data_IF_404639383393
#
_entry.id   IF_404639383393
#
_cell.length_a   1.000
_cell.length_b   1.000
_cell.length_c   1.000
_cell.angle_alpha   90.00
_cell.angle_beta   90.00
_cell.angle_gamma   90.00
#
_symmetry.space_group_name_H-M   'P 1'
#
loop_
_entity.id
_entity.type
_entity.pdbx_description
1 polymer ?
#
# COMPACT_ATOMS: atom_id res chain seq x y z
N UNK A 1 -16.46 20.16 6.67
CA UNK A 1 -16.94 21.44 7.08
C UNK A 1 -17.13 20.99 8.18
N UNK A 2 -17.98 20.08 8.98
CA UNK A 2 -18.72 19.85 10.01
C UNK A 2 -17.88 18.92 11.17
N UNK A 3 -16.59 19.07 10.77
CA UNK A 3 -15.54 17.79 11.52
C UNK A 3 -15.71 18.15 12.99
N UNK A 4 -15.85 19.72 13.89
CA UNK A 4 -15.68 20.13 14.82
C UNK A 4 -17.11 19.69 15.93
N UNK A 5 -18.24 19.70 14.48
CA UNK A 5 -19.61 19.52 15.36
C UNK A 5 -19.74 17.72 15.66
N UNK A 6 -19.49 16.87 14.76
CA UNK A 6 -18.82 15.18 14.44
C UNK A 6 -18.07 15.60 15.48
N UNK A 7 -16.94 15.77 15.85
CA UNK A 7 -16.48 15.44 17.52
C UNK A 7 -17.12 15.42 18.66
N UNK A 8 -17.43 16.76 19.00
CA UNK A 8 -18.43 17.22 20.22
C UNK A 8 -19.60 16.49 20.12
N UNK A 9 -20.11 15.81 19.18
CA UNK A 9 -21.73 14.90 19.38
C UNK A 9 -20.75 13.87 19.75
N UNK A 10 -19.93 12.82 19.12
CA UNK A 10 -19.39 11.91 19.57
C UNK A 10 -18.39 11.67 20.88
N UNK A 11 -18.01 12.70 21.37
CA UNK A 11 -17.83 12.86 22.88
C UNK A 11 -19.00 12.78 23.85
N UNK A 12 -19.88 13.81 23.73
CA UNK A 12 -21.05 13.58 24.28
C UNK A 12 -22.06 12.46 24.77
N UNK A 13 -21.89 12.01 23.18
CA UNK A 13 -22.62 10.23 23.24
C UNK A 13 -21.62 9.54 23.88
N UNK A 14 -20.29 9.75 23.77
CA UNK A 14 -19.88 7.83 23.99
C UNK A 14 -18.87 8.22 25.11
N UNK A 15 -18.15 9.70 25.26
CA UNK A 15 -17.09 10.10 26.35
C UNK A 15 -15.90 9.97 25.21
N UNK A 16 -15.98 9.48 24.50
CA UNK A 16 -14.45 9.10 23.63
C UNK A 16 -14.27 10.52 22.66
N UNK A 17 -13.04 11.19 23.12
CA UNK A 17 -12.55 12.48 22.34
C UNK A 17 -11.71 11.86 21.16
N UNK A 18 -12.55 12.86 20.34
CA UNK A 18 -11.85 12.56 18.53
C UNK A 18 -10.82 13.96 18.45
N UNK A 19 -9.86 12.80 17.57
CA UNK A 19 -8.91 14.16 17.36
C UNK A 19 -9.24 14.14 15.76
N UNK A 20 -8.89 15.58 15.07
CA UNK A 20 -9.04 15.98 13.91
C UNK A 20 -7.44 15.85 13.44
N UNK A 21 -7.04 15.66 12.40
CA UNK A 21 -6.06 15.48 11.81
C UNK A 21 -5.52 16.56 10.17
N UNK A 22 -4.95 16.99 10.18
CA UNK A 22 -4.52 17.44 9.07
C UNK A 22 -3.84 16.84 8.10
N UNK A 23 -3.92 17.09 6.80
CA UNK A 23 -3.39 16.28 5.98
C UNK A 23 -2.27 15.69 5.87
N UNK A 24 -1.29 16.55 5.94
CA UNK A 24 -0.15 16.15 6.34
C UNK A 24 0.83 15.51 7.66
N UNK A 25 -0.37 15.31 8.49
CA UNK A 25 -0.44 14.61 9.13
C UNK A 25 -0.79 12.62 8.89
N UNK A 26 -1.93 12.94 8.09
CA UNK A 26 -2.44 11.82 7.79
C UNK A 26 -1.54 11.29 6.70
N UNK A 27 -0.76 12.24 5.85
CA UNK A 27 0.20 11.76 4.64
C UNK A 27 1.76 11.03 5.76
N UNK A 28 1.74 11.53 6.66
CA UNK A 28 2.71 10.97 7.52
C UNK A 28 2.29 9.71 7.78
N UNK A 29 1.48 9.61 8.39
CA UNK A 29 0.94 8.02 9.23
C UNK A 29 0.55 7.66 8.31
N UNK A 30 0.31 7.58 6.90
CA UNK A 30 -0.12 6.68 5.98
C UNK A 30 1.32 5.64 5.59
N UNK A 31 2.51 6.98 5.43
CA UNK A 31 4.19 6.56 5.13
C UNK A 31 4.20 5.81 5.90
N UNK A 32 3.16 5.91 7.49
CA UNK A 32 4.45 4.83 8.40
C UNK A 32 4.46 3.81 8.71
N UNK A 33 2.84 3.47 7.93
CA UNK A 33 2.07 2.30 7.42
C UNK A 33 2.30 1.09 6.50
N UNK A 34 2.93 2.23 5.35
CA UNK A 34 3.46 1.56 4.25
C UNK A 34 4.90 1.51 4.47
N UNK A 35 6.07 1.99 4.76
CA UNK A 35 7.21 1.70 5.07
C UNK A 35 7.74 0.81 6.31
N UNK A 36 6.35 0.59 6.67
CA UNK A 36 6.92 -0.65 7.68
C UNK A 36 6.53 -1.89 7.76
N UNK A 37 5.64 -2.06 5.98
CA UNK A 37 5.38 -3.50 6.12
C UNK A 37 5.53 -4.01 4.29
N UNK A 38 6.02 -2.91 3.55
CA UNK A 38 6.34 -3.00 2.02
C UNK A 38 8.08 -2.38 2.16
N UNK A 39 8.82 -4.04 1.56
CA UNK A 39 10.31 -3.94 1.18
C UNK A 39 10.85 -3.18 0.40
N UNK A 40 10.38 -1.69 0.21
CA UNK A 40 10.58 -0.51 -0.48
C UNK A 40 11.59 0.39 -0.32
N UNK A 41 12.75 0.91 -1.23
CA UNK A 41 13.51 2.20 -0.76
C UNK A 41 13.13 3.30 -1.22
N UNK A 42 11.96 3.51 -2.10
CA UNK A 42 12.06 5.00 -2.68
C UNK A 42 10.75 4.27 -3.57
N UNK A 43 10.03 5.52 -3.68
CA UNK A 43 8.69 5.65 -4.38
C UNK A 43 7.76 6.62 -4.29
N UNK A 44 6.79 6.66 -4.98
CA UNK A 44 5.87 7.36 -4.88
C UNK A 44 4.60 6.66 -3.64
N UNK A 45 4.39 7.20 -3.21
CA UNK A 45 2.98 6.94 -2.15
C UNK A 45 1.49 8.21 -2.79
N UNK A 46 0.69 7.26 -3.17
CA UNK A 46 -0.95 7.76 -3.19
C UNK A 46 -1.76 7.23 -1.99
N UNK A 47 -2.32 7.43 -1.13
CA UNK A 47 -3.27 7.48 -0.16
C UNK A 47 -4.67 8.03 -1.42
N UNK A 48 -5.57 7.33 -1.91
CA UNK A 48 -6.91 7.61 -2.13
C UNK A 48 -8.05 7.72 -1.54
N UNK A 49 -8.25 8.75 -1.02
CA UNK A 49 -9.79 8.78 -0.13
C UNK A 49 -10.80 9.12 -0.79
N UNK A 50 -11.75 9.15 0.13
CA UNK A 50 -13.01 9.54 -0.69
C UNK A 50 -12.87 11.46 -1.18
N UNK A 51 -12.50 12.53 0.26
CA UNK A 51 -12.51 13.51 -0.08
C UNK A 51 -10.87 14.46 -0.47
N UNK A 52 -10.09 13.42 0.02
CA UNK A 52 -8.47 13.97 -0.60
C UNK A 52 -7.84 12.54 -0.97
N UNK A 53 -6.97 13.19 -1.28
CA UNK A 53 -5.18 12.05 -2.10
C UNK A 53 -4.70 12.99 -1.89
N UNK A 54 -3.68 11.81 -0.83
CA UNK A 54 -2.37 12.06 -0.21
C UNK A 54 -1.28 11.46 -1.40
N UNK A 55 0.14 12.68 -1.70
CA UNK A 55 0.92 12.10 -2.36
C UNK A 55 2.30 12.28 -1.77
N UNK A 56 2.96 11.36 -1.53
CA UNK A 56 4.35 10.86 -0.75
C UNK A 56 5.40 10.59 -1.40
N UNK A 57 6.53 11.15 -2.01
CA UNK A 57 7.79 10.80 -2.65
C UNK A 57 8.76 10.60 -1.17
N UNK A 58 9.11 9.20 -1.02
CA UNK A 58 9.88 8.74 -0.46
C UNK A 58 11.58 8.66 -0.95
N UNK A 59 12.38 8.61 -0.59
CA UNK A 59 14.22 7.95 -0.93
C UNK A 59 15.12 7.82 0.32
N UNK A 60 15.26 6.34 0.08
CA UNK A 60 16.14 6.01 0.79
C UNK A 60 14.96 5.70 2.28
N UNK A 61 13.69 5.36 2.48
CA UNK A 61 13.34 5.20 3.22
C UNK A 61 12.75 6.50 4.14
N UNK A 62 12.85 7.47 3.96
CA UNK A 62 12.46 8.89 3.98
C UNK A 62 11.76 9.64 3.40
N UNK A 63 11.06 10.39 4.03
CA UNK A 63 9.88 11.78 2.85
C UNK A 63 10.78 12.42 2.96
N UNK A 64 10.55 13.08 1.26
CA UNK A 64 11.30 14.09 0.41
C UNK A 64 10.24 15.15 -0.03
N UNK A 65 9.02 14.91 0.08
CA UNK A 65 7.92 15.71 -0.17
C UNK A 65 6.69 14.60 0.08
N UNK A 66 6.01 15.84 0.59
CA UNK A 66 4.39 15.40 0.55
C UNK A 66 3.29 16.35 -0.02
N UNK A 67 2.33 15.86 -0.03
CA UNK A 67 1.05 16.86 -0.15
C UNK A 67 -0.40 16.26 -0.20
N UNK A 68 -1.30 17.18 0.12
CA UNK A 68 -2.60 16.26 0.54
C UNK A 68 -3.25 17.32 -0.53
N UNK A 69 -3.99 16.71 -1.71
CA UNK A 69 -4.73 17.42 -2.44
C UNK A 69 -6.31 17.53 -2.26
N UNK A 70 -7.06 18.65 -2.40
CA UNK A 70 -8.84 18.25 -1.82
C UNK A 70 -9.37 17.44 -3.20
N UNK A 71 -9.07 16.61 -3.54
CA UNK A 71 -9.81 15.78 -4.47
C UNK A 71 -9.72 14.07 -4.29
N UNK A 72 -10.93 13.45 -4.00
CA UNK A 72 -11.07 11.91 -3.69
C UNK A 72 -11.52 11.51 -4.88
N UNK A 73 -11.75 9.81 -4.18
CA UNK A 73 -12.82 9.39 -5.32
C UNK A 73 -14.35 9.54 -5.78
N UNK A 74 -14.73 10.22 -4.29
CA UNK A 74 -15.94 10.86 -3.88
C UNK A 74 -16.44 11.86 -4.71
N UNK A 75 -15.50 13.10 -3.81
CA UNK A 75 -16.08 14.32 -4.91
C UNK A 75 -15.72 14.88 -5.72
N UNK A 76 -14.56 13.90 -6.47
CA UNK A 76 -14.33 13.94 -8.19
C UNK A 76 -15.40 12.70 -8.87
N UNK A 77 -15.88 12.29 -8.18
CA UNK A 77 -16.98 11.24 -9.03
C UNK A 77 -18.21 12.61 -8.53
N UNK A 78 -18.79 13.42 -7.78
CA UNK A 78 -19.98 13.81 -7.47
C UNK A 78 -19.61 15.30 -8.35
N UNK A 79 -18.50 15.90 -8.43
CA UNK A 79 -17.54 17.08 -9.20
C UNK A 79 -18.56 16.96 -10.99
N UNK A 80 -17.84 15.88 -11.26
CA UNK A 80 -17.89 14.91 -12.96
C UNK A 80 -18.89 14.23 -13.50
N UNK A 81 -20.01 13.81 -11.86
CA UNK A 81 -20.96 13.07 -12.54
C UNK A 81 -20.60 11.65 -13.00
N UNK A 82 -19.71 11.08 -12.71
CA UNK A 82 -19.00 9.42 -12.95
C UNK A 82 -19.65 8.54 -12.32
N UNK A 83 -20.94 8.68 -12.12
CA UNK A 83 -21.71 7.38 -11.18
C UNK A 83 -22.04 6.06 -12.33
N UNK A 84 -22.63 6.60 -13.96
CA UNK A 84 -23.02 6.47 -14.71
C UNK A 84 -21.91 5.70 -15.87
N UNK A 85 -22.09 6.25 -16.87
CA UNK A 85 -21.08 5.73 -18.07
C UNK A 85 -20.09 7.60 -18.03
N UNK A 86 -19.05 7.26 -18.12
CA UNK A 86 -18.07 8.51 -18.59
C UNK A 86 -17.62 8.67 -20.20
N UNK A 87 -18.48 9.49 -20.71
CA UNK A 87 -17.83 10.44 -21.80
C UNK A 87 -16.99 10.93 -22.32
N UNK A 88 -16.28 10.78 -23.83
CA UNK A 88 -15.31 11.39 -23.61
C UNK A 88 -14.94 13.04 -23.17
N UNK A 89 -15.89 13.83 -23.08
CA UNK A 89 -15.64 14.90 -22.83
C UNK A 89 -15.92 15.44 -21.45
N UNK A 90 -16.38 14.56 -20.42
CA UNK A 90 -16.72 14.23 -18.79
C UNK A 90 -15.28 13.78 -18.55
N UNK A 91 -14.56 12.75 -19.55
CA UNK A 91 -13.06 12.20 -18.70
C UNK A 91 -11.99 13.85 -19.50
N UNK A 92 -12.51 14.22 -20.50
CA UNK A 92 -11.25 15.16 -20.79
C UNK A 92 -11.31 16.42 -19.46
N UNK A 93 -12.61 16.83 -19.34
CA UNK A 93 -12.31 17.78 -18.17
C UNK A 93 -12.02 17.38 -17.13
N UNK A 94 -12.66 16.33 -16.48
CA UNK A 94 -11.89 15.81 -15.25
C UNK A 94 -10.46 15.10 -15.39
N UNK A 95 -9.60 15.08 -16.63
CA UNK A 95 -8.29 14.64 -16.71
C UNK A 95 -7.66 16.61 -17.10
N UNK A 96 -7.99 17.33 -17.24
CA UNK A 96 -7.56 18.34 -17.29
C UNK A 96 -7.83 19.23 -15.90
N UNK A 97 -8.51 19.00 -14.94
CA UNK A 97 -9.00 19.37 -13.93
C UNK A 97 -7.73 18.95 -13.03
N UNK A 98 -7.69 17.34 -12.97
CA UNK A 98 -6.75 16.59 -12.07
C UNK A 98 -5.30 17.15 -12.50
N UNK A 99 -4.87 17.05 -13.57
CA UNK A 99 -3.79 17.28 -14.66
C UNK A 99 -2.91 18.47 -13.74
N UNK A 100 -4.26 19.70 -14.15
CA UNK A 100 -3.64 20.96 -13.85
C UNK A 100 -3.29 20.97 -12.07
N UNK A 101 -3.83 20.19 -11.37
CA UNK A 101 -3.43 20.58 -9.72
C UNK A 101 -2.33 19.56 -9.58
N UNK A 102 -2.10 17.96 -10.37
CA UNK A 102 -1.06 17.60 -10.13
C UNK A 102 0.43 18.29 -10.79
N UNK A 103 0.62 18.98 -11.82
CA UNK A 103 1.49 19.98 -12.53
C UNK A 103 1.99 21.05 -11.55
N UNK A 104 1.22 21.25 -10.62
CA UNK A 104 1.73 22.05 -9.34
C UNK A 104 3.13 21.81 -8.46
N UNK A 105 3.03 20.31 -8.48
CA UNK A 105 4.34 19.61 -7.72
C UNK A 105 5.38 18.89 -8.76
N UNK A 106 6.18 19.79 -8.99
CA UNK A 106 6.94 18.98 -10.36
C UNK A 106 7.96 18.05 -9.89
N UNK A 107 7.99 17.44 -8.43
CA UNK A 107 8.80 16.60 -7.76
C UNK A 107 8.04 15.42 -8.38
N UNK A 108 6.61 15.29 -9.09
CA UNK A 108 6.16 14.15 -8.91
C UNK A 108 6.60 13.25 -10.22
N UNK A 109 7.41 13.93 -11.17
CA UNK A 109 7.81 13.09 -12.54
C UNK A 109 9.31 12.20 -12.06
N UNK A 110 8.57 10.97 -11.44
CA UNK A 110 9.68 10.05 -10.69
C UNK A 110 9.70 8.35 -11.83
N UNK A 111 10.33 8.87 -13.29
CA UNK A 111 9.54 7.47 -13.76
C UNK A 111 10.32 6.38 -13.92
N UNK A 112 11.40 6.27 -12.83
CA UNK A 112 12.12 5.50 -12.48
C UNK A 112 11.85 4.24 -11.02
N UNK A 113 10.40 5.01 -10.28
CA UNK A 113 9.69 4.88 -9.41
C UNK A 113 8.80 4.37 -9.16
N UNK A 114 8.53 2.91 -8.23
CA UNK A 114 7.08 2.38 -8.33
C UNK A 114 6.05 3.35 -7.86
N UNK A 115 4.78 3.29 -8.06
CA UNK A 115 3.81 3.99 -7.54
C UNK A 115 3.33 3.17 -6.67
N UNK A 116 2.67 3.62 -5.34
CA UNK A 116 2.69 2.89 -4.87
C UNK A 116 1.06 2.83 -3.95
N UNK A 117 0.21 2.31 -4.13
CA UNK A 117 -1.64 2.83 -3.31
C UNK A 117 -2.02 1.90 -2.39
N UNK A 118 -2.79 3.27 -1.96
CA UNK A 118 -3.09 3.23 -0.57
C UNK A 118 -4.32 3.43 -0.83
N UNK A 119 -5.36 2.79 0.23
CA UNK A 119 -7.00 3.27 0.21
C UNK A 119 -7.35 1.74 -0.68
N UNK A 120 -9.02 2.23 -0.36
CA UNK A 120 -10.16 1.21 -1.25
C UNK A 120 -10.07 1.01 -2.95
N UNK A 121 -9.93 2.03 -3.22
CA UNK A 121 -9.89 2.00 -4.91
C UNK A 121 -8.71 1.23 -5.47
N UNK A 122 -7.27 1.41 -4.68
CA UNK A 122 -5.98 1.04 -5.25
C UNK A 122 -6.38 -0.30 -4.85
N UNK A 123 -6.48 -0.68 -3.69
CA UNK A 123 -6.73 -2.50 -3.16
C UNK A 123 -7.61 -2.76 -4.14
N UNK A 124 -8.65 -2.71 -4.77
CA UNK A 124 -9.88 -3.07 -5.37
C UNK A 124 -9.23 -3.00 -7.09
N UNK A 125 -8.75 -2.37 -7.86
CA UNK A 125 -8.29 -1.93 -8.46
C UNK A 125 -7.04 -3.21 -8.86
N UNK A 126 -6.65 -3.19 -7.48
CA UNK A 126 -5.32 -4.80 -7.54
C UNK A 126 -6.31 -5.72 -7.46
N UNK A 127 -7.33 -6.09 -7.00
CA UNK A 127 -7.96 -7.34 -6.91
C UNK A 127 -8.90 -7.57 -8.29
N UNK A 128 -8.73 -7.11 -8.96
CA UNK A 128 -9.32 -7.03 -10.66
C UNK A 128 -8.58 -7.51 -11.34
N UNK A 129 -7.06 -7.01 -11.37
CA UNK A 129 -6.28 -7.03 -11.82
C UNK A 129 -5.89 -8.52 -11.24
N UNK A 130 -5.56 -9.18 -10.11
CA UNK A 130 -5.51 -10.52 -9.96
C UNK A 130 -6.85 -11.69 -10.05
N UNK A 131 -8.34 -10.81 -10.37
CA UNK A 131 -8.77 -12.25 -10.73
C UNK A 131 -8.69 -12.36 -12.28
N UNK A 132 -8.43 -11.42 -13.14
CA UNK A 132 -7.77 -11.45 -14.47
C UNK A 132 -6.63 -11.83 -14.88
N UNK A 133 -5.78 -11.89 -14.05
CA UNK A 133 -4.16 -12.65 -14.14
C UNK A 133 -4.59 -13.77 -13.45
N UNK A 134 -5.65 -14.66 -13.18
CA UNK A 134 -5.94 -15.72 -12.02
C UNK A 134 -4.54 -16.19 -11.31
N UNK A 135 -4.19 -14.57 -10.40
CA UNK A 135 -3.18 -14.77 -9.19
C UNK A 135 -3.44 -15.58 -8.70
N UNK A 136 -2.26 -16.85 -7.95
CA UNK A 136 -3.12 -17.88 -7.22
C UNK A 136 -3.49 -17.17 -5.63
N UNK A 137 -2.83 -16.13 -5.20
CA UNK A 137 -3.04 -15.94 -3.96
C UNK A 137 -4.47 -14.68 -3.78
N UNK A 138 -4.99 -14.69 -2.27
CA UNK A 138 -6.16 -13.31 -2.74
C UNK A 138 -5.34 -12.28 -1.86
N UNK A 139 -4.18 -12.12 -1.34
CA UNK A 139 -3.50 -11.37 -0.69
C UNK A 139 -3.02 -10.39 -1.49
N UNK A 140 -3.80 -9.11 -1.35
CA UNK A 140 -3.44 -8.14 -1.89
C UNK A 140 -2.40 -7.43 -1.81
N UNK A 141 -1.78 -7.33 -0.27
CA UNK A 141 -0.33 -6.46 -0.05
C UNK A 141 0.71 -6.97 -0.89
N UNK A 142 1.62 -6.04 -0.93
CA UNK A 142 2.60 -5.91 -1.83
C UNK A 142 2.12 -6.78 -3.53
N UNK A 143 1.17 -6.41 -3.65
CA UNK A 143 0.80 -7.08 -5.26
C UNK A 143 1.59 -6.10 -6.32
N UNK A 144 1.82 -6.24 -7.08
CA UNK A 144 2.50 -5.62 -7.85
C UNK A 144 1.89 -5.94 -9.51
N UNK A 145 1.93 -4.70 -10.45
CA UNK A 145 1.30 -4.63 -12.06
C UNK A 145 1.75 -3.97 -12.21
N UNK A 146 1.82 -4.16 -13.72
CA UNK A 146 2.21 -2.70 -14.84
C UNK A 146 1.11 -1.93 -15.00
N UNK A 147 2.09 -0.46 -15.14
CA UNK A 147 0.82 0.15 -15.45
C UNK A 147 0.00 0.54 -16.93
N UNK A 148 0.43 -0.41 -17.54
CA UNK A 148 -0.04 -1.24 -18.64
C UNK A 148 -1.27 -2.06 -18.60
N UNK A 149 -1.19 -2.75 -17.71
CA UNK A 149 -2.25 -4.02 -16.84
C UNK A 149 -3.26 -2.72 -16.10
N UNK A 150 -2.67 -1.67 -15.58
CA UNK A 150 -3.99 -0.49 -14.97
C UNK A 150 -4.50 -0.23 -16.09
N UNK A 151 -4.07 0.36 -16.95
CA UNK A 151 -4.76 0.85 -18.21
C UNK A 151 -6.34 0.14 -19.11
N UNK A 152 -5.40 -1.32 -19.18
CA UNK A 152 -6.35 -2.29 -19.43
C UNK A 152 -7.68 -2.43 -18.77
N UNK A 153 -7.34 -2.24 -17.46
CA UNK A 153 -8.13 -2.24 -16.36
C UNK A 153 -9.62 -1.17 -16.49
N UNK A 154 -8.52 0.47 -16.84
CA UNK A 154 -9.21 1.64 -17.09
C UNK A 154 -10.05 1.60 -18.03
N UNK A 155 -9.39 0.85 -19.26
CA UNK A 155 -10.40 0.89 -20.51
C UNK A 155 -11.52 0.65 -20.35
N UNK A 156 -11.57 -1.11 -19.60
CA UNK A 156 -12.72 -1.18 -19.12
C UNK A 156 -13.45 -0.75 -18.74
N UNK A 157 -13.60 -0.01 -17.31
CA UNK A 157 -13.97 0.25 -16.54
C UNK A 157 -14.64 1.70 -17.53
N UNK A 158 -14.12 2.37 -17.98
CA UNK A 158 -14.67 3.25 -19.06
C UNK A 158 -15.85 3.02 -20.05
N UNK A 159 -15.65 1.82 -20.43
CA UNK A 159 -16.67 1.36 -21.36
C UNK A 159 -18.15 0.84 -21.16
N UNK A 160 -17.94 0.44 -19.51
CA UNK A 160 -18.86 -0.31 -18.69
C UNK A 160 -20.27 0.79 -18.45
N UNK A 161 -21.29 0.08 -18.36
CA UNK A 161 -22.15 1.08 -17.18
C UNK A 161 -22.19 1.03 -15.98
N UNK A 162 -22.90 1.10 -14.68
CA UNK A 162 -23.16 0.60 -13.75
C UNK A 162 -23.22 -1.06 -13.51
N UNK A 163 -24.30 -1.16 -14.08
CA UNK A 163 -25.31 -2.02 -13.52
C UNK A 163 -23.59 -3.44 -14.10
N UNK A 164 -23.05 -2.97 -15.44
CA UNK A 164 -21.95 -3.89 -15.78
C UNK A 164 -20.78 -4.29 -14.78
N UNK A 165 -20.58 -2.63 -14.29
CA UNK A 165 -19.26 -2.26 -13.11
C UNK A 165 -19.43 -3.51 -11.89
N UNK A 166 -20.91 -3.45 -11.82
CA UNK A 166 -20.75 -4.32 -10.21
C UNK A 166 -20.80 -5.88 -10.16
N UNK A 167 -20.79 -6.08 -11.50
CA UNK A 167 -20.55 -7.75 -12.12
C UNK A 167 -19.13 -8.16 -12.25
N UNK A 168 -17.80 -7.27 -12.05
CA UNK A 168 -16.40 -7.22 -12.67
C UNK A 168 -16.33 -7.76 -11.66
N UNK A 169 -15.45 -8.93 -11.56
CA UNK A 169 -14.78 -9.84 -10.88
C UNK A 169 -13.50 -9.13 -9.67
N UNK A 170 -13.50 -8.88 -8.81
CA UNK A 170 -12.91 -8.32 -7.77
C UNK A 170 -13.29 -6.79 -7.49
N UNK A 171 -14.26 -6.21 -7.97
CA UNK A 171 -15.13 -5.05 -7.96
C UNK A 171 -15.93 -5.35 -7.07
N UNK A 172 -15.91 -4.86 -5.35
CA UNK A 172 -17.12 -4.62 -4.84
C UNK A 172 -18.08 -4.14 -5.20
N UNK A 173 -19.48 -4.28 -5.28
CA UNK A 173 -20.45 -3.29 -5.42
C UNK A 173 -20.73 -1.76 -4.81
N UNK A 174 -20.55 -1.73 -3.73
CA UNK A 174 -20.16 -0.49 -2.96
C UNK A 174 -19.29 0.60 -3.58
N UNK A 175 -18.45 -0.16 -4.27
CA UNK A 175 -17.19 0.85 -4.98
C UNK A 175 -18.00 0.96 -6.77
N UNK A 176 -18.59 0.28 -7.24
CA UNK A 176 -19.05 0.31 -8.57
C UNK A 176 -18.80 1.83 -9.17
N UNK A 177 -19.93 2.51 -8.43
CA UNK A 177 -20.38 4.10 -8.86
C UNK A 177 -18.88 5.18 -8.75
N UNK A 178 -18.22 4.73 -7.54
CA UNK A 178 -17.17 5.37 -7.17
C UNK A 178 -15.82 5.60 -7.89
N UNK A 179 -15.41 3.92 -8.83
CA UNK A 179 -14.59 3.62 -9.21
C UNK A 179 -14.03 4.03 -10.30
N UNK A 180 -14.85 4.51 -11.02
CA UNK A 180 -14.37 5.12 -12.23
C UNK A 180 -13.61 6.54 -11.88
N UNK A 181 -14.24 7.21 -11.14
CA UNK A 181 -13.24 8.70 -11.14
C UNK A 181 -11.91 8.10 -10.34
N UNK A 182 -12.22 7.20 -9.09
CA UNK A 182 -10.74 6.68 -8.54
C UNK A 182 -9.87 6.15 -9.64
N UNK A 183 -10.05 5.94 -10.77
CA UNK A 183 -9.13 4.84 -11.28
C UNK A 183 -8.58 5.91 -12.63
N UNK A 184 -9.59 7.20 -12.35
CA UNK A 184 -9.10 8.18 -13.59
C UNK A 184 -8.02 8.93 -12.81
N UNK A 185 -8.33 9.50 -11.57
CA UNK A 185 -7.19 9.73 -10.25
C UNK A 185 -5.99 9.45 -10.78
N UNK A 186 -5.93 7.60 -10.54
CA UNK A 186 -4.80 6.98 -10.39
C UNK A 186 -3.79 7.21 -12.06
N UNK A 187 -4.79 7.01 -13.28
CA UNK A 187 -4.46 7.19 -14.38
C UNK A 187 -3.73 8.52 -14.50
N UNK A 188 -4.23 9.72 -14.19
CA UNK A 188 -3.50 11.37 -14.29
C UNK A 188 -2.13 10.71 -13.38
N UNK A 189 -2.05 10.12 -12.04
CA UNK A 189 -1.21 10.24 -11.55
C UNK A 189 -0.25 9.59 -12.08
N UNK A 190 -0.02 8.36 -13.13
CA UNK A 190 0.22 7.33 -13.72
C UNK A 190 0.87 8.49 -15.19
N UNK A 191 -0.09 9.08 -15.52
CA UNK A 191 0.77 10.41 -16.21
C UNK A 191 1.69 10.95 -15.76
N UNK A 192 1.36 11.48 -15.00
CA UNK A 192 2.21 12.75 -14.27
C UNK A 192 3.30 12.10 -13.81
N UNK A 193 3.20 11.15 -13.73
CA UNK A 193 4.94 10.43 -12.51
C UNK A 193 5.73 10.16 -13.85
N UNK A 194 4.75 9.36 -14.50
CA UNK A 194 5.71 8.22 -15.74
C UNK A 194 6.26 7.02 -14.92
N UNK A 195 5.29 6.57 -13.74
CA UNK A 195 5.41 5.25 -13.10
C UNK A 195 5.81 4.18 -13.73
N UNK A 196 5.84 3.17 -14.19
CA UNK A 196 5.78 2.08 -15.01
C UNK A 196 5.10 0.77 -14.11
N UNK A 197 5.27 1.02 -12.88
CA UNK A 197 5.13 -0.07 -12.11
C UNK A 197 4.12 0.26 -10.75
N UNK A 198 2.97 -0.36 -10.49
CA UNK A 198 2.43 0.27 -9.31
C UNK A 198 2.48 -1.14 -8.11
N UNK A 199 2.33 -0.67 -6.70
CA UNK A 199 2.24 -1.82 -6.11
C UNK A 199 0.98 -1.66 -5.11
N UNK A 200 0.97 -2.82 -4.47
CA UNK A 200 -0.69 -2.35 -3.69
C UNK A 200 -0.02 -2.18 -2.27
N UNK A 201 -0.37 -1.40 -1.50
CA UNK A 201 -0.90 -1.65 0.13
C UNK A 201 -1.92 -2.11 0.56
N UNK A 202 -1.88 -3.06 1.80
CA UNK A 202 -2.99 -3.44 3.18
C UNK A 202 -2.62 -2.74 3.88
N UNK A 203 -1.61 -1.84 4.12
CA UNK A 203 -1.21 -1.06 4.83
C UNK A 203 -1.56 0.05 4.96
N UNK A 204 -1.86 1.08 5.82
CA UNK A 204 -2.06 2.39 5.71
C UNK A 204 -1.85 3.74 6.49
N UNK A 205 -2.99 4.51 6.89
CA UNK A 205 -3.31 5.06 8.25
C UNK A 205 -3.64 4.07 9.30
N UNK A 206 -4.20 3.34 9.34
CA UNK A 206 -4.78 2.74 10.80
C UNK A 206 -3.09 1.84 11.15
N UNK A 207 -2.81 0.83 10.08
CA UNK A 207 -1.26 0.58 10.34
C UNK A 207 -0.48 1.82 11.54
N UNK A 208 -0.39 3.04 10.20
CA UNK A 208 0.98 4.04 10.23
C UNK A 208 0.43 4.07 11.67
N UNK A 209 -0.77 4.17 12.27
CA UNK A 209 -0.91 4.64 13.98
C UNK A 209 -0.72 3.90 14.67
N UNK A 210 -0.89 2.54 14.10
CA UNK A 210 -0.39 1.62 15.07
C UNK A 210 1.49 1.70 15.62
N UNK A 211 1.90 1.85 14.30
CA UNK A 211 3.04 2.11 14.56
C UNK A 211 3.88 3.05 14.90
N UNK A 212 3.52 4.27 14.87
CA UNK A 212 3.63 5.52 15.46
C UNK A 212 2.90 5.36 17.59
N UNK A 213 2.27 4.85 17.55
CA UNK A 213 2.02 4.67 19.09
C UNK A 213 2.96 3.53 19.58
N UNK A 214 2.91 2.19 19.02
CA UNK A 214 3.83 1.09 19.57
C UNK A 214 5.56 1.70 19.87
N UNK A 215 5.88 2.27 18.87
CA UNK A 215 7.61 2.64 18.84
C UNK A 215 7.76 3.42 20.09
N UNK A 216 6.71 4.43 20.42
CA UNK A 216 6.26 5.07 21.52
C UNK A 216 6.62 4.18 23.15
N UNK A 217 5.68 3.31 22.94
CA UNK A 217 5.39 2.87 23.92
C UNK A 217 6.54 1.71 24.17
N UNK A 218 6.97 0.76 23.13
CA UNK A 218 7.84 -0.10 23.42
C UNK A 218 9.56 0.59 23.50
N UNK A 219 9.88 1.33 22.79
CA UNK A 219 10.63 2.50 22.34
C UNK A 219 11.75 1.43 21.57
N UNK A 220 10.96 1.23 20.46
CA UNK A 220 11.93 0.58 19.35
C UNK A 220 11.39 1.74 18.27
N UNK A 221 12.68 1.51 17.41
CA UNK A 221 12.47 2.10 15.96
C UNK A 221 11.38 2.68 15.49
N UNK A 222 10.92 3.69 15.04
CA UNK A 222 9.65 4.09 14.45
C UNK A 222 9.60 3.25 13.12
N UNK A 223 10.61 3.49 12.26
CA UNK A 223 10.97 2.70 11.34
C UNK A 223 11.81 1.38 11.29
N UNK A 224 11.05 0.19 10.75
CA UNK A 224 11.76 -0.62 10.96
C UNK A 224 13.42 -1.09 9.92
N UNK A 225 14.52 -0.96 10.52
CA UNK A 225 15.56 -0.91 9.35
C UNK A 225 15.28 -1.89 8.67
N UNK A 226 14.58 -2.81 8.75
CA UNK A 226 14.79 -4.45 7.82
C UNK A 226 13.25 -5.02 8.09
N UNK A 227 12.41 -4.68 7.01
CA UNK A 227 10.92 -5.26 7.19
C UNK A 227 11.13 -6.75 7.19
N UNK A 228 12.03 -7.73 6.36
CA UNK A 228 12.04 -9.20 6.23
C UNK A 228 12.87 -9.71 8.00
N UNK A 229 13.86 -9.24 8.32
CA UNK A 229 13.86 -9.33 9.56
C UNK A 229 12.86 -9.24 10.81
N UNK A 230 12.46 -7.88 10.84
CA UNK A 230 10.79 -7.72 11.70
C UNK A 230 9.92 -8.62 11.54
N UNK A 231 9.72 -9.03 10.43
CA UNK A 231 8.19 -9.89 9.61
C UNK A 231 8.77 -11.45 10.42
N UNK A 232 10.45 -11.79 9.88
CA UNK A 232 10.50 -13.03 10.54
C UNK A 232 10.75 -13.36 12.10
N UNK A 233 10.85 -12.31 13.04
CA UNK A 233 10.89 -11.64 14.39
C UNK A 233 9.54 -12.33 14.73
N UNK A 234 8.33 -11.70 13.73
CA UNK A 234 6.98 -11.46 14.53
C UNK A 234 6.35 -12.83 14.13
N UNK A 235 6.57 -13.68 13.40
CA UNK A 235 6.35 -15.09 12.94
C UNK A 235 7.17 -15.69 14.16
N UNK A 236 8.34 -15.92 14.22
CA UNK A 236 8.90 -16.70 15.45
C UNK A 236 8.21 -16.58 16.93
N UNK A 237 7.76 -14.95 17.16
CA UNK A 237 7.57 -14.91 18.43
C UNK A 237 5.73 -15.32 18.13
N UNK A 238 5.08 -15.37 17.51
CA UNK A 238 4.21 -16.05 17.27
C UNK A 238 3.82 -17.81 17.59
N UNK A 239 4.56 -18.25 16.78
CA UNK A 239 4.46 -19.73 16.19
C UNK A 239 5.49 -20.18 16.91
N UNK A 240 6.68 -20.02 17.79
CA UNK A 240 7.93 -20.80 18.30
C UNK A 240 8.24 -20.19 19.93
N UNK A 241 7.69 -20.70 20.65
CA UNK A 241 7.69 -21.21 22.15
C UNK A 241 9.28 -21.09 22.60
N UNK A 242 10.30 -21.65 21.64
CA UNK A 242 11.50 -21.71 22.07
C UNK A 242 12.37 -21.24 20.91
N UNK A 243 12.65 -20.42 20.55
CA UNK A 243 14.29 -19.83 19.28
C UNK A 243 15.23 -20.41 19.50
N UNK A 244 15.18 -21.53 20.71
CA UNK A 244 17.42 -21.81 20.80
C UNK A 244 17.35 -22.45 20.06
N UNK A 245 16.75 -23.63 19.77
CA UNK A 245 17.26 -24.49 18.44
C UNK A 245 17.54 -23.77 17.32
N UNK A 246 16.57 -22.96 16.74
CA UNK A 246 16.30 -22.30 15.68
C UNK A 246 17.42 -21.30 15.38
N UNK A 247 17.66 -20.54 16.61
CA UNK A 247 18.87 -19.70 16.70
C UNK A 247 20.48 -20.67 16.63
N UNK A 248 20.29 -21.55 17.13
CA UNK A 248 21.63 -22.40 16.78
C UNK A 248 21.86 -22.84 15.54
N UNK A 249 20.77 -23.35 14.87
CA UNK A 249 20.68 -23.81 13.33
C UNK A 249 21.06 -22.73 12.84
N UNK A 250 20.57 -21.51 13.21
CA UNK A 250 20.78 -19.91 12.02
C UNK A 250 22.49 -19.52 12.30
N UNK A 251 22.79 -19.71 13.59
CA UNK A 251 24.37 -19.55 13.79
C UNK A 251 25.80 -20.56 12.52
N UNK A 252 24.82 -21.88 12.75
CA UNK A 252 25.51 -22.90 12.19
C UNK A 252 25.19 -22.53 10.63
N UNK A 253 24.61 -22.48 9.71
CA UNK A 253 24.09 -22.41 8.95
C UNK A 253 24.67 -21.08 8.16
N UNK A 254 24.50 -20.06 8.52
CA UNK A 254 25.10 -18.95 8.64
C UNK A 254 26.95 -19.03 8.77
N UNK A 255 27.58 -19.39 9.36
CA UNK A 255 29.18 -20.06 9.42
C UNK A 255 29.83 -20.64 8.36
N UNK A 256 28.91 -21.36 8.13
CA UNK A 256 28.93 -22.75 6.80
C UNK A 256 28.84 -21.61 5.62
N UNK A 257 27.86 -20.71 5.55
CA UNK A 257 27.60 -20.08 4.10
C UNK A 257 28.48 -19.06 4.45
N UNK A 258 29.37 -18.53 4.77
CA UNK A 258 30.84 -17.41 5.48
C UNK A 258 31.87 -18.23 5.00
N UNK A 259 31.92 -19.25 5.79
CA UNK A 259 32.91 -19.71 5.18
C UNK A 259 33.21 -20.68 3.84
N UNK A 260 32.48 -21.20 3.42
CA UNK A 260 32.04 -21.91 1.55
C UNK A 260 31.93 -20.11 0.49
N UNK A 261 31.78 -18.85 1.00
CA UNK A 261 31.57 -17.73 0.14
C UNK A 261 32.31 -18.09 -0.90
N UNK A 262 33.64 -18.51 -1.40
CA UNK A 262 34.05 -18.89 -2.32
C UNK A 262 34.40 -19.42 -3.62
N UNK A 263 33.37 -20.47 -2.65
CA UNK A 263 32.57 -21.27 -3.40
C UNK A 263 31.72 -21.53 -4.24
N UNK A 264 30.60 -21.01 -3.28
CA UNK A 264 29.25 -20.64 -3.74
C UNK A 264 29.27 -19.46 -4.11
N UNK A 265 29.84 -18.24 -3.83
CA UNK A 265 30.06 -16.90 -4.33
C UNK A 265 28.69 -16.05 -4.58
N UNK A 266 27.75 -16.55 -3.96
CA UNK A 266 26.75 -15.35 -3.63
C UNK A 266 26.48 -14.31 -2.82
N UNK A 267 25.72 -13.62 -2.96
CA UNK A 267 25.90 -12.45 -2.09
C UNK A 267 25.12 -12.39 -0.88
N UNK A 268 25.18 -10.75 -0.59
CA UNK A 268 24.21 -10.72 1.23
C UNK A 268 23.04 -10.65 0.97
N UNK A 269 22.33 -10.67 0.20
CA UNK A 269 21.21 -10.95 -0.10
C UNK A 269 20.64 -12.52 -0.42
N UNK A 270 21.27 -13.15 -0.68
CA UNK A 270 21.01 -14.69 -0.56
C UNK A 270 21.50 -15.53 0.88
N UNK A 271 22.50 -14.64 1.87
CA UNK A 271 22.53 -14.93 3.13
C UNK A 271 21.77 -14.74 4.44
N UNK A 272 21.11 -13.19 3.78
CA UNK A 272 19.90 -12.98 4.29
C UNK A 272 18.49 -13.83 4.34
N UNK A 273 18.71 -14.65 3.27
CA UNK A 273 17.32 -15.26 2.77
C UNK A 273 17.37 -16.74 3.71
N UNK A 274 18.68 -17.40 3.74
CA UNK A 274 19.20 -18.22 4.54
C UNK A 274 18.82 -18.00 5.88
N UNK A 275 19.45 -17.42 6.82
CA UNK A 275 19.28 -16.53 7.56
C UNK A 275 17.89 -16.93 7.94
N UNK A 276 16.76 -16.21 7.25
CA UNK A 276 15.26 -16.36 7.60
C UNK A 276 14.80 -17.25 7.25
N UNK A 277 15.29 -18.17 6.16
CA UNK A 277 14.77 -19.59 6.04
C UNK A 277 15.14 -20.45 7.75
N UNK A 278 16.23 -20.62 7.79
CA UNK A 278 17.15 -21.12 9.23
C UNK A 278 16.02 -20.55 10.19
N UNK A 279 16.01 -19.73 10.22
CA UNK A 279 15.09 -19.26 11.25
C UNK A 279 13.49 -19.84 12.05
N UNK A 280 12.99 -20.14 10.66
CA UNK A 280 11.77 -20.18 10.66
C UNK A 280 11.49 -21.79 10.05
N UNK A 281 12.78 -23.22 10.11
CA UNK A 281 12.96 -23.92 9.41
C UNK A 281 11.56 -24.99 10.05
N UNK A 282 11.44 -24.94 11.64
CA UNK A 282 10.68 -25.64 12.41
C UNK A 282 9.23 -25.14 12.96
N UNK A 283 8.74 -24.30 11.91
CA UNK A 283 7.49 -23.34 12.70
C UNK A 283 6.40 -24.30 11.80
N UNK A 284 6.82 -25.06 10.79
CA UNK A 284 5.63 -26.23 10.82
C UNK A 284 5.05 -27.11 12.19
N UNK A 285 6.31 -27.05 12.77
CA UNK A 285 6.04 -28.22 14.28
C UNK A 285 4.40 -27.27 14.68
N UNK A 286 3.89 -26.25 14.79
CA UNK A 286 2.47 -25.45 15.21
C UNK A 286 1.67 -26.32 14.29
N UNK A 287 1.78 -26.67 13.42
CA UNK A 287 0.68 -26.88 12.98
C UNK A 287 0.44 -28.87 13.12
N UNK A 288 1.96 -29.80 12.98
CA UNK A 288 2.13 -31.38 12.68
C UNK A 288 3.19 -31.28 13.31
N UNK A 289 3.31 -32.14 14.82
CA UNK A 289 4.79 -32.08 15.15
C UNK A 289 5.72 -33.30 14.40
N UNK A 290 4.96 -33.84 13.33
CA UNK A 290 5.71 -34.85 12.77
C UNK A 290 5.23 -34.32 11.41
N UNK A 291 6.70 -34.76 10.39
CA UNK A 291 6.54 -33.77 9.25
C UNK A 291 6.66 -32.50 8.99
N UNK A 292 6.95 -31.98 9.75
CA UNK A 292 6.93 -30.52 9.95
C UNK A 292 7.87 -29.72 8.87
#
# INVERSE_FOLDING_TARGET
>A
PNGPELTRLVEAETGITMHIITGNTEAYISYLGVINTLPVKDGIIFDLGGGSTELILFKNRQIVESVSLPFGAVNTTDMFNTRGTMSPNVYSDMSFFLLSRLSQHPWLKQNRLPLIGVGGTARTLGKMQQKRSKYPSSKIHNYKFSAQAFHDIFSQLRSTTLEQRRKIAGLSSERADIILAGAGIINCLLETTGCKQMIISGCGLREGLFFDYYSKSENMPLIAPDILDRSTQNILTLYTPDTTHSKHITELALTMFDVWKDLHKLDKDKRKLLKTAALLHDIGITINFYSH
#
